data_IF_270803370856
#
_entry.id   IF_270803370856
#
_cell.length_a   1.000
_cell.length_b   1.000
_cell.length_c   1.000
_cell.angle_alpha   90.00
_cell.angle_beta   90.00
_cell.angle_gamma   90.00
#
_symmetry.space_group_name_H-M   'P 1'
#
loop_
_entity.id
_entity.type
_entity.pdbx_description
1 polymer ?
#
# COMPACT_ATOMS: atom_id res chain seq x y z
N UNK A 1 -0.26 -6.25 -26.11
CA UNK A 1 1.27 -5.86 -25.54
C UNK A 1 1.07 -4.53 -24.87
N UNK A 2 0.27 -3.63 -24.92
CA UNK A 2 -0.01 -2.58 -23.93
C UNK A 2 -0.58 -2.89 -22.92
N UNK A 3 -1.45 -3.46 -22.46
CA UNK A 3 -2.14 -3.53 -21.24
C UNK A 3 -1.10 -4.30 -20.39
N UNK A 4 -0.04 -4.71 -20.07
CA UNK A 4 0.71 -5.42 -19.33
C UNK A 4 1.63 -4.22 -18.77
N UNK A 5 1.73 -3.44 -19.78
CA UNK A 5 2.94 -2.21 -18.85
C UNK A 5 1.78 -1.43 -18.25
N UNK A 6 0.77 -1.09 -18.84
CA UNK A 6 -0.12 -0.30 -18.26
C UNK A 6 -0.57 -1.06 -16.55
N UNK A 7 -0.80 -2.37 -16.30
CA UNK A 7 -0.37 -3.05 -15.20
C UNK A 7 0.38 -2.87 -14.19
N UNK A 8 1.61 -2.63 -14.56
CA UNK A 8 2.77 -2.18 -14.82
C UNK A 8 2.95 -0.64 -14.13
N UNK A 9 2.66 -0.06 -14.86
CA UNK A 9 2.12 1.14 -14.21
C UNK A 9 1.81 1.63 -13.01
N UNK A 10 0.77 1.04 -12.65
CA UNK A 10 -0.26 0.71 -11.57
C UNK A 10 0.13 0.24 -10.49
N UNK A 11 1.34 -0.27 -10.54
CA UNK A 11 1.95 -0.97 -9.64
C UNK A 11 2.00 -0.07 -8.21
N UNK A 12 1.48 -0.51 -7.03
CA UNK A 12 2.14 0.32 -6.24
C UNK A 12 3.13 -0.44 -5.38
N UNK A 13 4.42 -0.27 -5.30
CA UNK A 13 5.78 -0.73 -5.05
C UNK A 13 6.08 -0.52 -3.33
N UNK A 14 6.36 -1.07 -2.88
CA UNK A 14 6.98 -0.77 -1.26
C UNK A 14 8.45 0.78 -1.10
N UNK A 15 7.44 1.82 -0.76
CA UNK A 15 8.14 2.96 -0.30
C UNK A 15 7.26 4.14 -1.53
N UNK A 16 6.47 3.37 -1.91
CA UNK A 16 5.17 4.34 -2.76
C UNK A 16 4.67 5.51 -2.13
N UNK A 17 4.63 6.56 -2.12
CA UNK A 17 3.34 7.64 -1.43
C UNK A 17 1.76 7.09 -2.40
N UNK A 18 1.38 6.87 -1.42
CA UNK A 18 -0.09 6.56 -1.40
C UNK A 18 -1.03 7.62 -0.76
N UNK A 19 -2.40 7.39 -1.15
CA UNK A 19 -3.53 8.23 -0.65
C UNK A 19 -4.43 6.73 -0.18
N UNK A 20 -4.84 6.67 1.58
CA UNK A 20 -5.95 5.93 1.58
C UNK A 20 -6.82 6.13 1.61
N UNK A 21 -7.72 5.64 1.45
CA UNK A 21 -9.57 5.45 0.91
C UNK A 21 -10.03 4.10 1.82
N UNK A 22 -9.75 3.36 2.37
CA UNK A 22 -9.94 2.37 3.02
C UNK A 22 -10.97 2.34 4.18
N UNK A 23 -11.85 1.41 4.86
CA UNK A 23 -12.86 1.58 5.94
C UNK A 23 -12.37 2.44 6.82
N UNK A 24 -10.98 2.67 7.98
CA UNK A 24 -11.02 3.22 8.71
C UNK A 24 -11.30 4.89 8.34
N UNK A 25 -12.03 5.39 8.21
CA UNK A 25 -12.58 6.83 7.65
C UNK A 25 -11.02 7.77 8.19
N UNK A 26 -10.85 8.30 9.45
CA UNK A 26 -10.01 8.53 10.27
C UNK A 26 -8.82 8.77 9.93
N UNK A 27 -8.00 7.42 9.68
CA UNK A 27 -6.95 7.46 8.83
C UNK A 27 -6.64 7.60 7.64
N UNK A 28 -8.01 7.99 6.51
CA UNK A 28 -7.84 8.88 5.20
C UNK A 28 -6.60 9.66 5.18
N UNK A 29 -5.83 10.07 3.84
CA UNK A 29 -5.17 10.75 3.23
C UNK A 29 -3.61 9.69 3.11
N UNK A 30 -2.86 11.00 3.21
CA UNK A 30 -1.51 10.81 2.61
C UNK A 30 -0.47 9.48 3.55
N UNK A 31 0.12 8.74 2.76
CA UNK A 31 0.77 7.99 3.76
C UNK A 31 2.20 7.12 2.83
N UNK A 32 3.17 6.76 3.02
CA UNK A 32 4.01 5.98 2.54
C UNK A 32 3.65 4.25 2.85
N UNK A 33 3.61 3.75 1.51
CA UNK A 33 3.08 2.15 1.45
C UNK A 33 4.56 1.52 1.72
N UNK A 34 4.29 0.49 3.17
CA UNK A 34 5.79 -0.50 3.04
C UNK A 34 4.73 -1.85 3.47
N UNK A 35 5.36 -2.80 3.13
CA UNK A 35 5.35 -4.44 3.42
C UNK A 35 4.83 -4.61 4.50
N UNK A 36 3.85 -4.99 4.84
CA UNK A 36 2.81 -5.28 6.40
C UNK A 36 4.07 -6.12 7.00
N UNK A 37 4.58 -5.79 7.75
CA UNK A 37 5.36 -6.42 8.85
C UNK A 37 4.80 -7.76 10.03
N UNK A 38 3.40 -7.83 9.31
CA UNK A 38 2.99 -9.16 10.40
C UNK A 38 3.48 -10.95 9.91
N UNK A 39 3.77 -11.52 10.23
CA UNK A 39 3.89 -13.10 10.11
C UNK A 39 3.11 -13.76 9.13
N UNK A 40 1.91 -13.45 9.23
CA UNK A 40 -0.02 -13.96 8.22
C UNK A 40 0.73 -13.04 6.74
N UNK A 41 1.02 -11.88 6.82
CA UNK A 41 0.98 -11.41 5.61
C UNK A 41 2.55 -11.90 4.56
N UNK A 42 3.75 -11.86 5.74
CA UNK A 42 4.52 -12.37 5.24
C UNK A 42 4.47 -13.83 4.66
N UNK A 43 3.87 -14.89 5.23
CA UNK A 43 3.52 -16.11 4.79
C UNK A 43 2.87 -15.94 3.40
N UNK A 44 1.44 -15.39 3.59
CA UNK A 44 0.56 -14.68 2.14
C UNK A 44 1.41 -15.03 1.06
N UNK A 45 2.41 -14.30 1.05
CA UNK A 45 3.43 -13.22 -0.12
C UNK A 45 4.45 -14.68 -0.12
N UNK A 46 4.97 -15.56 0.30
CA UNK A 46 6.66 -16.38 0.57
C UNK A 46 5.41 -17.76 -0.26
N UNK A 47 4.07 -17.71 0.05
CA UNK A 47 3.29 -19.16 -0.47
C UNK A 47 2.90 -18.26 -2.22
N UNK A 48 3.11 -16.81 -2.82
CA UNK A 48 2.67 -16.47 -3.72
C UNK A 48 1.19 -16.28 -3.69
N UNK A 49 0.72 -15.83 -2.99
CA UNK A 49 -1.14 -15.29 -3.01
C UNK A 49 -0.75 -14.17 -3.18
N UNK A 50 -1.43 -13.82 -4.12
CA UNK A 50 -1.48 -11.91 -4.97
C UNK A 50 -2.46 -11.08 -3.88
N UNK A 51 -2.24 -11.33 -2.52
CA UNK A 51 -3.08 -10.19 -1.73
C UNK A 51 -1.97 -9.20 -0.93
N UNK A 52 -0.87 -9.07 -1.58
CA UNK A 52 -0.40 -8.46 -0.86
C UNK A 52 -0.57 -7.00 -0.05
N UNK A 53 0.04 -6.41 1.67
CA UNK A 53 -0.94 -6.25 2.04
C UNK A 53 0.37 -5.55 2.56
N UNK A 54 0.00 -3.45 2.44
CA UNK A 54 0.73 -2.58 3.18
C UNK A 54 0.33 -2.33 4.65
N UNK A 55 1.43 -2.12 5.57
CA UNK A 55 1.64 -1.13 6.32
C UNK A 55 1.69 0.35 6.17
N UNK A 56 0.95 1.38 6.22
CA UNK A 56 0.64 2.78 5.78
C UNK A 56 1.78 3.16 7.27
N UNK A 57 2.68 4.17 6.77
CA UNK A 57 3.41 4.95 7.35
C UNK A 57 3.75 6.03 7.24
N UNK A 58 3.08 6.67 8.27
CA UNK A 58 3.37 8.27 7.96
C UNK A 58 4.56 8.68 7.56
N UNK A 59 5.49 9.27 6.51
CA UNK A 59 6.39 10.30 6.35
C UNK A 59 7.42 10.59 7.50
N UNK A 60 6.78 11.50 8.60
CA UNK A 60 7.10 11.76 9.38
C UNK A 60 6.82 11.26 11.00
N UNK A 61 6.68 10.25 10.99
CA UNK A 61 6.17 9.37 12.18
C UNK A 61 5.63 10.18 13.44
N UNK A 62 4.27 10.95 13.08
CA UNK A 62 3.70 11.53 14.01
C UNK A 62 2.47 10.72 14.72
N UNK A 63 1.84 9.82 13.66
CA UNK A 63 0.82 9.16 14.06
C UNK A 63 1.40 7.59 13.19
N UNK A 64 0.94 6.44 14.45
CA UNK A 64 -0.16 5.25 13.48
C UNK A 64 -0.52 5.21 12.57
N UNK A 65 -0.28 4.04 11.28
CA UNK A 65 -1.05 4.48 10.28
C UNK A 65 -1.70 3.20 10.41
N UNK A 66 -2.71 2.48 9.54
CA UNK A 66 -3.31 1.51 9.14
C UNK A 66 -2.49 0.08 8.24
N UNK A 67 -2.59 -0.67 9.47
CA UNK A 67 -2.21 -2.42 8.77
C UNK A 67 -3.32 -2.96 7.90
N UNK A 68 -2.76 -4.13 7.21
CA UNK A 68 -3.25 -4.74 6.64
C UNK A 68 -3.91 -3.59 5.49
N UNK A 69 -3.12 -2.78 5.14
CA UNK A 69 -4.48 -1.99 3.90
C UNK A 69 -4.30 -2.78 2.64
N UNK A 70 -5.18 -3.17 2.00
CA UNK A 70 -5.57 -3.53 0.44
C UNK A 70 -4.85 -2.86 -0.33
N UNK A 71 -4.28 -3.38 -1.35
CA UNK A 71 -4.05 -2.42 -2.41
C UNK A 71 -5.43 -1.75 -2.88
N UNK A 72 -6.69 -2.64 -3.26
CA UNK A 72 -7.62 -1.52 -4.07
C UNK A 72 -8.07 -0.54 -2.39
N UNK A 73 -7.47 -0.29 -1.32
CA UNK A 73 -7.53 0.59 -0.46
C UNK A 73 -6.89 1.89 -0.49
N UNK A 74 -5.64 1.57 -1.33
CA UNK A 74 -5.13 2.97 -1.56
C UNK A 74 -4.48 3.01 -3.42
N UNK A 75 -4.56 4.37 -3.16
CA UNK A 75 -4.18 5.10 -4.64
C UNK A 75 -2.75 5.46 -4.66
N UNK A 76 -1.86 4.99 -6.04
CA UNK A 76 -0.70 6.08 -5.96
C UNK A 76 -0.86 7.24 -5.98
N UNK A 77 0.21 8.46 -5.25
CA UNK A 77 0.05 9.59 -5.07
C UNK A 77 0.88 9.60 -6.69
N UNK A 78 0.29 11.25 -6.99
CA UNK A 78 1.00 11.75 -8.44
C UNK A 78 1.85 12.53 -7.54
N UNK A 79 2.13 13.49 -6.45
CA UNK A 79 2.33 14.72 -5.79
C UNK A 79 4.48 14.42 -5.96
N UNK A 80 4.99 13.32 -6.19
CA UNK A 80 6.09 13.53 -6.78
C UNK A 80 6.68 13.63 -8.12
N UNK A 81 5.87 13.13 -9.00
CA UNK A 81 5.79 13.35 -10.75
C UNK A 81 6.26 14.84 -10.99
#
# INVERSE_FOLDING_TARGET
>A
MSDTLLRALDLIAPGDLVIYHGSIEDMHGLWLAVPCPCQICHALDDFGIPDIRFALVDPWRERPGPFHARRQSITRSIACT
#
